data_IF_804039472851
#
_entry.id   IF_804039472851
#
_cell.length_a   1.000
_cell.length_b   1.000
_cell.length_c   1.000
_cell.angle_alpha   90.00
_cell.angle_beta   90.00
_cell.angle_gamma   90.00
#
_symmetry.space_group_name_H-M   'P 1'
#
loop_
_entity.id
_entity.type
_entity.pdbx_description
1 polymer ?
#
# COMPACT_ATOMS: atom_id res chain seq x y z
N UNK A 1 -1.67 6.85 -10.97
CA UNK A 1 -1.97 7.20 -12.80
C UNK A 1 -3.30 7.21 -12.73
N UNK A 2 -4.14 6.78 -11.75
CA UNK A 2 -5.48 7.29 -11.53
C UNK A 2 -5.98 8.12 -10.45
N UNK A 3 -5.61 7.75 -8.91
CA UNK A 3 -6.19 7.60 -8.13
C UNK A 3 -4.98 9.22 -6.76
N UNK A 4 -3.62 8.33 -7.46
CA UNK A 4 -2.29 10.18 -7.20
C UNK A 4 -1.85 10.64 -7.62
N UNK A 5 -2.50 10.63 -9.01
CA UNK A 5 -1.58 11.09 -10.08
C UNK A 5 0.19 11.06 -9.94
N UNK A 6 0.73 9.96 -9.51
CA UNK A 6 1.95 9.58 -9.40
C UNK A 6 2.67 8.82 -10.61
N UNK A 7 3.71 8.83 -11.23
CA UNK A 7 4.30 8.15 -12.09
C UNK A 7 5.63 7.97 -11.07
N UNK A 8 5.25 6.20 -10.98
CA UNK A 8 6.34 5.28 -10.21
C UNK A 8 7.08 4.92 -10.77
N UNK A 9 8.03 3.98 -10.75
CA UNK A 9 8.77 2.75 -11.21
C UNK A 9 8.56 1.71 -10.17
N UNK A 10 7.83 0.75 -10.66
CA UNK A 10 7.04 -0.54 -9.53
C UNK A 10 8.01 -1.45 -9.68
N UNK A 11 8.69 -1.42 -8.55
CA UNK A 11 9.81 -2.17 -8.12
C UNK A 11 9.11 -3.94 -7.72
N UNK A 12 8.87 -4.72 -9.46
CA UNK A 12 7.97 -6.26 -9.45
C UNK A 12 9.04 -6.96 -9.02
N UNK A 13 10.12 -7.10 -8.48
CA UNK A 13 11.29 -7.77 -7.63
C UNK A 13 10.54 -8.50 -6.48
N UNK A 14 9.58 -7.89 -6.02
CA UNK A 14 8.91 -7.92 -4.26
C UNK A 14 7.49 -7.65 -4.70
N UNK A 15 6.94 -8.55 -4.29
CA UNK A 15 5.64 -8.44 -4.13
C UNK A 15 4.94 -8.87 -2.79
N UNK A 16 3.93 -8.56 -2.59
CA UNK A 16 3.12 -9.55 -1.29
C UNK A 16 1.57 -9.64 -1.61
N UNK A 17 1.30 -10.46 -0.93
CA UNK A 17 -0.44 -10.95 -1.87
C UNK A 17 -1.43 -11.78 -0.52
N UNK A 18 -2.47 -11.14 -0.54
CA UNK A 18 -3.48 -11.56 0.19
C UNK A 18 -4.38 -12.12 -0.58
N UNK A 19 -5.73 -13.32 0.27
CA UNK A 19 -6.75 -13.88 -1.00
C UNK A 19 -7.91 -13.98 0.68
N UNK A 20 -8.84 -12.92 0.18
CA UNK A 20 -9.90 -13.14 1.08
C UNK A 20 -12.07 -13.41 0.33
N UNK A 21 -12.29 -14.18 1.07
CA UNK A 21 -13.83 -13.88 0.75
C UNK A 21 -14.74 -12.75 1.81
N UNK A 22 -15.81 -12.14 1.02
CA UNK A 22 -15.91 -10.93 1.44
C UNK A 22 -17.59 -11.85 1.42
N UNK A 23 -18.30 -11.17 2.22
CA UNK A 23 -19.42 -11.58 3.01
C UNK A 23 -20.93 -11.65 1.92
N UNK A 24 -20.35 -10.96 0.67
CA UNK A 24 -21.23 -11.01 -0.47
C UNK A 24 -20.90 -11.78 -1.22
N UNK A 25 -20.07 -13.44 -1.02
CA UNK A 25 -19.72 -14.27 -1.37
C UNK A 25 -18.33 -14.51 -2.55
N UNK A 26 -17.83 -12.78 -3.08
CA UNK A 26 -16.99 -12.82 -3.22
C UNK A 26 -15.56 -13.08 -3.12
N UNK A 27 -14.96 -13.79 -3.76
CA UNK A 27 -13.37 -14.09 -3.38
C UNK A 27 -12.81 -12.59 -3.82
N UNK A 28 -11.86 -12.35 -2.86
CA UNK A 28 -11.06 -11.04 -3.84
C UNK A 28 -9.62 -11.86 -3.39
N UNK A 29 -8.64 -11.21 -4.62
CA UNK A 29 -7.24 -11.51 -4.61
C UNK A 29 -6.57 -10.27 -4.53
N UNK A 30 -5.67 -9.93 -3.28
CA UNK A 30 -4.72 -8.77 -4.23
C UNK A 30 -3.51 -9.02 -4.24
N UNK A 31 -2.35 -8.33 -5.02
CA UNK A 31 -1.29 -8.08 -4.79
C UNK A 31 -0.80 -6.37 -4.82
N UNK A 32 0.23 -6.68 -3.81
CA UNK A 32 0.53 -5.10 -3.69
C UNK A 32 1.82 -5.36 -3.96
N UNK A 33 2.59 -4.23 -4.95
CA UNK A 33 3.89 -3.83 -4.96
C UNK A 33 4.39 -2.24 -4.47
N UNK A 34 5.66 -2.25 -4.47
CA UNK A 34 6.38 -1.17 -3.89
C UNK A 34 7.31 -0.59 -4.62
N UNK A 35 7.04 1.06 -4.58
CA UNK A 35 7.62 1.39 -5.42
C UNK A 35 8.12 2.97 -4.31
N UNK A 36 9.56 3.16 -4.77
CA UNK A 36 10.61 4.74 -4.60
C UNK A 36 10.28 5.87 -5.03
N UNK A 37 9.77 6.59 -3.78
CA UNK A 37 9.41 8.09 -4.08
C UNK A 37 10.42 8.88 -4.23
N UNK A 38 11.07 9.34 -4.99
CA UNK A 38 12.17 10.45 -5.01
C UNK A 38 10.88 12.17 -4.36
N UNK A 39 12.07 12.92 -3.68
CA UNK A 39 11.02 13.69 -2.85
C UNK A 39 10.06 14.83 -3.38
N UNK A 40 10.06 14.91 -4.72
CA UNK A 40 9.84 15.83 -5.82
C UNK A 40 8.38 15.17 -6.52
N UNK A 41 7.58 14.56 -5.81
CA UNK A 41 6.35 13.77 -6.32
C UNK A 41 5.46 14.12 -5.34
N UNK A 42 4.99 15.33 -5.37
CA UNK A 42 3.42 15.79 -4.74
C UNK A 42 2.39 14.97 -4.79
N UNK A 43 1.94 14.01 -4.27
CA UNK A 43 0.53 13.21 -4.03
C UNK A 43 -0.81 14.28 -4.67
N UNK A 44 -1.14 14.09 -5.41
CA UNK A 44 -2.44 14.69 -5.72
C UNK A 44 -3.41 13.84 -6.29
N UNK A 45 -3.83 13.98 -4.89
CA UNK A 45 -5.18 13.31 -4.47
C UNK A 45 -6.83 13.44 -5.36
N UNK A 46 -7.53 12.37 -5.91
CA UNK A 46 -8.57 12.55 -6.75
C UNK A 46 -9.83 12.87 -5.28
N UNK A 47 -10.17 13.71 -4.80
CA UNK A 47 -11.39 14.08 -3.53
C UNK A 47 -12.21 13.34 -3.43
N UNK A 48 -12.82 12.39 -5.10
CA UNK A 48 -14.17 11.97 -4.66
C UNK A 48 -14.03 10.39 -4.51
N UNK A 49 -12.33 9.80 -4.36
CA UNK A 49 -12.46 8.63 -4.16
C UNK A 49 -11.71 8.44 -2.72
N UNK A 50 -10.81 9.57 -2.76
CA UNK A 50 -10.12 9.50 -1.33
C UNK A 50 -9.90 10.73 -0.74
N UNK A 51 -10.56 10.73 0.42
CA UNK A 51 -10.55 11.83 1.52
C UNK A 51 -9.50 12.38 2.43
N UNK A 52 -8.15 11.25 2.96
CA UNK A 52 -7.31 11.45 3.14
C UNK A 52 -5.51 11.04 2.53
N UNK A 53 -5.15 11.29 2.68
CA UNK A 53 -3.60 10.74 2.20
C UNK A 53 -2.48 11.33 3.28
N UNK A 54 -1.76 10.50 3.50
CA UNK A 54 -0.67 10.89 4.27
C UNK A 54 1.14 10.50 4.15
N UNK A 55 2.19 10.70 4.42
CA UNK A 55 3.43 10.14 4.97
C UNK A 55 3.40 9.62 5.78
N UNK A 56 3.59 8.22 6.26
CA UNK A 56 3.85 7.65 7.20
C UNK A 56 5.02 7.32 7.84
N UNK A 57 5.44 7.09 9.06
CA UNK A 57 7.11 6.00 8.94
C UNK A 57 6.37 4.67 9.27
N UNK A 58 6.69 3.38 9.44
CA UNK A 58 6.28 2.17 9.75
C UNK A 58 5.57 2.24 10.63
N UNK A 59 5.44 2.27 11.75
CA UNK A 59 5.22 2.40 13.57
C UNK A 59 3.41 3.13 12.80
N UNK A 60 3.69 4.41 12.66
CA UNK A 60 2.31 5.59 12.32
C UNK A 60 1.31 4.10 11.29
N UNK A 61 2.32 4.10 10.35
CA UNK A 61 1.18 3.14 9.31
C UNK A 61 0.74 1.67 9.44
N UNK A 62 1.44 1.25 10.60
CA UNK A 62 0.67 0.36 11.07
C UNK A 62 -0.30 0.47 11.88
N UNK A 63 -0.27 1.27 12.92
CA UNK A 63 -1.50 2.00 13.60
C UNK A 63 -3.02 2.58 12.94
N UNK A 64 -2.73 2.70 11.84
CA UNK A 64 -3.84 3.32 10.87
C UNK A 64 -4.41 1.89 9.89
N UNK A 65 -3.90 0.89 10.02
CA UNK A 65 -4.46 -0.40 9.30
C UNK A 65 -5.12 -0.86 10.71
N UNK A 66 -6.63 -0.80 9.94
CA UNK A 66 -7.72 -1.70 10.59
C UNK A 66 -7.17 -3.19 10.81
N UNK A 67 -7.04 -3.55 9.74
CA UNK A 67 -7.25 -4.94 9.46
C UNK A 67 -5.96 -5.68 9.55
N UNK A 68 -5.85 -6.66 10.35
CA UNK A 68 -4.68 -7.57 10.56
C UNK A 68 -4.31 -8.24 9.77
N UNK A 69 -4.62 -8.52 8.73
CA UNK A 69 -4.27 -8.93 6.64
C UNK A 69 -3.14 -8.01 6.77
N UNK A 70 -3.78 -6.88 6.55
CA UNK A 70 -3.11 -5.93 5.68
C UNK A 70 -2.06 -5.54 6.68
N UNK A 71 -2.25 -5.75 7.81
CA UNK A 71 -1.12 -5.54 9.24
C UNK A 71 0.23 -6.18 8.65
N UNK A 72 -0.27 -7.58 8.48
CA UNK A 72 0.84 -8.45 8.06
C UNK A 72 1.64 -8.02 6.75
N UNK A 73 0.99 -7.42 6.16
CA UNK A 73 1.39 -7.33 4.53
C UNK A 73 2.85 -6.27 4.76
N UNK A 74 2.16 -5.00 5.37
CA UNK A 74 2.51 -4.26 6.04
C UNK A 74 4.42 -4.35 6.73
N UNK A 75 3.81 -5.32 7.38
CA UNK A 75 4.97 -6.11 8.09
C UNK A 75 6.06 -6.94 7.25
N UNK A 76 6.10 -7.39 6.59
CA UNK A 76 6.18 -8.64 5.45
C UNK A 76 7.35 -7.00 4.29
N UNK A 77 6.46 -6.61 3.90
CA UNK A 77 7.16 -4.70 3.36
C UNK A 77 8.51 -4.64 4.22
N UNK A 78 8.16 -4.26 5.62
CA UNK A 78 9.26 -3.79 5.88
C UNK A 78 10.14 -4.19 6.59
N UNK A 79 10.30 -5.51 6.75
CA UNK A 79 10.98 -6.82 6.75
C UNK A 79 11.55 -6.84 5.33
N UNK A 80 11.60 -6.61 3.92
CA UNK A 80 11.91 -6.65 3.32
C UNK A 80 12.76 -5.52 3.08
N UNK A 81 12.11 -4.29 3.43
CA UNK A 81 13.17 -3.33 3.58
C UNK A 81 14.32 -3.05 4.12
N UNK A 82 14.51 -3.39 5.65
CA UNK A 82 15.10 -3.28 6.59
C UNK A 82 16.07 -4.02 6.86
N UNK A 83 15.79 -5.56 5.87
CA UNK A 83 17.23 -6.57 6.49
C UNK A 83 17.57 -6.41 4.75
N UNK A 84 17.96 -5.53 4.25
CA UNK A 84 18.88 -5.71 3.32
C UNK A 84 20.49 -5.02 3.80
#
# INVERSE_FOLDING_TARGET
>A
MEETHLNLEINSDFSVKTEYDLPNGNHKKMTLFTAELNQQNQIKLQNEEIKNSGWFNYSDARQQLTYDNLKGLLDQVDKHLTEK
#
